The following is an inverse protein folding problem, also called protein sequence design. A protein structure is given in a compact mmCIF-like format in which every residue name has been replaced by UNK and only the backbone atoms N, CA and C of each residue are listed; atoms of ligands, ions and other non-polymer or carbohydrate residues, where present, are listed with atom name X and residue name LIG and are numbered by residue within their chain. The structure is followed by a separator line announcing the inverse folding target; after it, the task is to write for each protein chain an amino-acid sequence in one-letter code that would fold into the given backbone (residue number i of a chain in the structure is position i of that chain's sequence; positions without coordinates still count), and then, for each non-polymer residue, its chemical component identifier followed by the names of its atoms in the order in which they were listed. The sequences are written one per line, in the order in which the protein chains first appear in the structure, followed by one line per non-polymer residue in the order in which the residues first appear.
data_IF_519029061284
#
_entry.id   IF_519029061284
#
_cell.length_a   1.000
_cell.length_b   1.000
_cell.length_c   1.000
_cell.angle_alpha   90.00
_cell.angle_beta   90.00
_cell.angle_gamma   90.00
#
_symmetry.space_group_name_H-M   'P 1'
#
loop_
_entity.id
_entity.type
_entity.pdbx_description
1 polymer ?
#
# COMPACT_ATOMS: atom_id res chain seq x y z
N UNK A 1 1.86 -1.20 -17.83
CA UNK A 1 1.47 -1.54 -16.96
C UNK A 1 0.23 0.06 -16.41
N UNK A 2 -0.18 -0.15 -16.23
CA UNK A 2 -1.45 0.60 -15.79
C UNK A 2 -1.31 1.00 -14.11
N UNK A 3 -0.98 2.26 -13.75
CA UNK A 3 -1.02 2.64 -12.13
C UNK A 3 -2.50 2.13 -11.56
N UNK A 4 -3.87 2.40 -11.99
CA UNK A 4 -4.87 2.24 -11.36
C UNK A 4 -4.93 0.52 -11.37
N UNK A 5 -4.41 -0.06 -12.03
CA UNK A 5 -4.40 -1.68 -12.11
C UNK A 5 -2.95 -2.27 -10.90
N UNK A 6 -2.21 -1.87 -10.93
CA UNK A 6 -1.50 -1.86 -9.47
C UNK A 6 -2.12 -1.67 -8.19
N UNK A 7 -2.69 -0.84 -7.95
CA UNK A 7 -3.88 -0.31 -7.17
C UNK A 7 -4.75 -1.38 -6.73
N UNK A 8 -5.91 -1.31 -7.70
CA UNK A 8 -6.37 -2.67 -7.45
C UNK A 8 -6.04 -4.37 -6.75
N UNK A 9 -4.62 -4.66 -7.48
CA UNK A 9 -3.44 -5.73 -6.86
C UNK A 9 -3.86 -5.42 -5.48
N UNK A 10 -2.69 -4.59 -4.80
CA UNK A 10 -2.36 -4.12 -3.77
C UNK A 10 -3.74 -4.24 -3.10
N UNK A 11 -5.09 -3.96 -3.47
CA UNK A 11 -6.55 -3.76 -2.88
C UNK A 11 -6.40 -5.16 -2.51
N UNK A 12 -6.47 -6.16 -3.69
CA UNK A 12 -7.12 -7.39 -3.69
C UNK A 12 -5.97 -8.16 -3.10
N UNK A 13 -4.70 -8.09 -2.51
CA UNK A 13 -3.64 -8.98 -1.82
C UNK A 13 -4.10 -8.38 -0.24
N UNK A 14 -4.74 -7.27 -0.27
CA UNK A 14 -4.95 -6.87 1.19
C UNK A 14 -6.04 -7.58 1.65
N UNK A 15 -7.11 -7.77 0.61
CA UNK A 15 -8.28 -8.64 1.70
C UNK A 15 -8.17 -9.51 1.35
N UNK A 16 -7.10 -10.26 0.94
CA UNK A 16 -6.85 -11.87 0.77
C UNK A 16 -6.15 -12.17 2.16
N UNK A 17 -5.20 -11.29 2.69
CA UNK A 17 -4.22 -11.49 3.51
C UNK A 17 -4.97 -11.21 4.86
N UNK A 18 -6.28 -9.88 4.81
CA UNK A 18 -6.79 -10.08 6.30
C UNK A 18 -7.78 -11.29 6.13
N UNK A 19 -7.98 -11.59 5.36
CA UNK A 19 -8.79 -13.34 5.14
C UNK A 19 -8.19 -14.47 5.46
N UNK A 20 -7.17 -14.47 5.42
CA UNK A 20 -6.22 -15.50 5.68
C UNK A 20 -6.21 -15.80 7.40
N UNK A 21 -5.82 -14.28 8.04
CA UNK A 21 -5.54 -13.98 9.50
C UNK A 21 -7.25 -13.82 10.00
N UNK A 22 -8.47 -13.87 8.96
CA UNK A 22 -9.38 -13.85 9.82
C UNK A 22 -9.64 -12.62 10.36
N UNK A 23 -9.78 -11.50 9.65
CA UNK A 23 -10.02 -10.55 10.31
C UNK A 23 -11.11 -10.09 9.16
N UNK A 24 -11.00 -10.76 7.85
CA UNK A 24 -12.03 -10.29 6.98
C UNK A 24 -12.86 -12.20 6.52
N UNK A 25 -14.09 -12.14 6.09
CA UNK A 25 -14.54 -13.39 6.29
C UNK A 25 -15.46 -13.29 4.61
N UNK A 26 -15.80 -14.99 3.82
CA UNK A 26 -16.24 -14.56 2.79
C UNK A 26 -15.69 -14.52 1.48
N UNK A 27 -15.85 -14.10 0.29
CA UNK A 27 -15.26 -14.07 -1.17
C UNK A 27 -14.70 -12.80 -1.36
N UNK A 28 -13.40 -12.99 -1.79
CA UNK A 28 -12.87 -11.42 -2.11
C UNK A 28 -13.20 -10.57 -3.33
N UNK A 29 -13.39 -11.41 -4.18
CA UNK A 29 -13.89 -10.95 -5.38
C UNK A 29 -15.20 -9.93 -4.80
N UNK A 30 -16.27 -10.41 -4.32
CA UNK A 30 -17.05 -9.20 -3.58
C UNK A 30 -16.99 -8.48 -2.66
N UNK A 31 -15.83 -8.71 -2.17
CA UNK A 31 -14.89 -7.70 -1.38
C UNK A 31 -14.85 -6.91 -2.19
N UNK A 32 -13.96 -6.95 -3.02
CA UNK A 32 -13.32 -5.84 -4.05
C UNK A 32 -14.91 -5.47 -4.87
N UNK A 33 -15.79 -5.59 -5.26
CA UNK A 33 -17.24 -5.23 -5.44
C UNK A 33 -17.66 -4.05 -4.50
N UNK A 34 -17.62 -4.36 -3.87
CA UNK A 34 -17.98 -3.56 -2.38
C UNK A 34 -17.02 -2.20 -1.92
N UNK A 35 -15.46 -2.44 -2.75
CA UNK A 35 -14.44 -1.61 -2.21
C UNK A 35 -14.15 -1.79 -0.63
N UNK A 36 -13.87 -3.08 -0.29
CA UNK A 36 -13.64 -3.01 1.45
C UNK A 36 -12.35 -2.76 1.55
N UNK A 37 -11.65 -2.99 0.37
CA UNK A 37 -10.37 -2.44 0.66
C UNK A 37 -9.45 -1.11 1.07
N UNK A 38 -10.45 -0.19 0.44
CA UNK A 38 -10.68 1.48 0.60
C UNK A 38 -10.60 1.98 2.28
N UNK A 39 -11.18 0.30 2.82
CA UNK A 39 -11.61 1.07 4.23
C UNK A 39 -9.79 1.08 5.28
N UNK A 40 -9.26 -0.19 4.81
CA UNK A 40 -8.02 -0.30 5.21
C UNK A 40 -6.93 0.28 4.56
N UNK A 41 -6.85 0.49 3.46
CA UNK A 41 -5.91 1.50 3.04
C UNK A 41 -6.76 2.66 1.63
N UNK A 42 -6.73 3.76 3.13
CA UNK A 42 -7.75 4.79 2.35
C UNK A 42 -7.04 5.85 1.52
N UNK A 43 -5.75 5.34 0.65
CA UNK A 43 -4.69 6.04 0.11
C UNK A 43 -4.57 5.92 -1.36
N UNK A 44 -3.76 6.45 -2.02
CA UNK A 44 -3.46 5.90 -3.66
C UNK A 44 -2.36 4.86 -2.89
N UNK A 45 -1.89 3.60 -3.53
CA UNK A 45 -0.52 3.03 -3.64
C UNK A 45 0.60 4.19 -4.13
N UNK A 46 0.43 4.92 -5.08
CA UNK A 46 1.76 5.74 -4.59
C UNK A 46 1.62 6.88 -5.51
N UNK A 47 2.75 7.66 -5.71
CA UNK A 47 3.11 8.84 -6.72
C UNK A 47 4.26 8.77 -7.31
N UNK A 48 4.53 9.95 -8.66
CA UNK A 48 5.37 9.96 -9.21
C UNK A 48 6.31 10.84 -8.12
N UNK A 49 8.05 10.83 -8.24
CA UNK A 49 8.56 10.98 -6.97
C UNK A 49 9.41 12.11 -8.34
N UNK A 50 9.77 13.43 -8.19
CA UNK A 50 10.90 13.97 -8.80
C UNK A 50 11.16 15.24 -8.03
N UNK A 51 11.15 16.36 -8.65
CA UNK A 51 11.60 17.74 -7.73
C UNK A 51 10.73 17.80 -6.24
N UNK A 52 9.40 17.70 -6.44
CA UNK A 52 8.46 17.27 -5.41
C UNK A 52 8.71 15.97 -4.78
N UNK A 53 8.05 15.98 -3.41
CA UNK A 53 7.74 14.26 -3.27
C UNK A 53 6.67 13.73 -3.94
N UNK A 54 5.41 14.82 -3.97
CA UNK A 54 4.19 14.71 -4.97
C UNK A 54 4.24 15.39 -6.19
N UNK A 55 5.22 14.52 -7.25
CA UNK A 55 5.51 15.39 -7.97
C UNK A 55 4.41 15.46 -9.25
N UNK A 56 4.55 16.71 -9.82
CA UNK A 56 3.51 16.71 -11.20
C UNK A 56 3.17 15.59 -12.26
N UNK A 57 2.38 15.90 -12.97
CA UNK A 57 2.16 14.45 -14.58
C UNK A 57 1.52 13.61 -14.32
N UNK A 58 0.96 13.29 -13.18
CA UNK A 58 0.39 11.71 -12.43
C UNK A 58 -1.13 11.96 -13.49
N UNK A 59 -1.49 12.98 -13.91
CA UNK A 59 -2.73 13.01 -15.03
C UNK A 59 -2.71 13.84 -15.85
N UNK A 60 -2.49 13.31 -16.89
CA UNK A 60 -2.52 13.56 -18.58
C UNK A 60 -3.60 14.48 -18.30
N UNK A 61 -3.74 15.46 -19.65
CA UNK A 61 -4.49 16.29 -20.12
C UNK A 61 -5.79 15.33 -20.72
N UNK A 62 -7.31 15.56 -20.05
CA UNK A 62 -8.26 15.19 -20.32
C UNK A 62 -8.21 13.44 -20.10
N UNK A 63 -7.43 13.26 -19.08
CA UNK A 63 -7.80 12.31 -18.10
C UNK A 63 -8.33 12.70 -16.51
N UNK A 64 -9.53 12.21 -16.48
CA UNK A 64 -9.95 12.33 -15.04
C UNK A 64 -9.80 11.19 -14.05
N UNK A 65 -9.84 11.74 -12.55
CA UNK A 65 -9.40 10.72 -11.48
C UNK A 65 -10.69 10.31 -11.73
N UNK A 66 -11.03 8.33 -11.36
CA UNK A 66 -11.31 7.38 -11.06
C UNK A 66 -12.06 7.70 -10.14
N UNK A 67 -13.44 8.16 -9.82
CA UNK A 67 -14.40 8.53 -8.92
C UNK A 67 -14.94 7.28 -7.55
N UNK A 68 -13.89 6.45 -7.43
CA UNK A 68 -14.11 5.05 -7.06
C UNK A 68 -13.26 5.51 -5.22
N UNK A 69 -14.01 4.24 -4.29
CA UNK A 69 -13.11 4.30 -3.07
C UNK A 69 -11.74 4.06 -3.15
N UNK A 70 -10.54 4.94 -2.30
CA UNK A 70 -9.60 4.32 -2.92
C UNK A 70 -8.84 4.62 -3.86
N UNK A 71 -9.47 4.22 -5.12
CA UNK A 71 -9.01 5.16 -6.17
C UNK A 71 -8.55 6.46 -6.55
N UNK A 72 -9.99 6.83 -6.62
CA UNK A 72 -10.06 8.40 -6.41
C UNK A 72 -9.05 8.92 -5.49
N UNK A 73 -8.10 8.35 -4.78
CA UNK A 73 -6.94 8.78 -4.03
C UNK A 73 -5.40 8.80 -4.86
N UNK A 74 -5.72 8.21 -6.21
CA UNK A 74 -4.09 7.75 -6.42
C UNK A 74 -4.09 9.54 -7.02
N UNK A 75 -2.33 9.53 -7.04
CA UNK A 75 -1.78 10.41 -7.50
C UNK A 75 -1.40 10.79 -8.82
N UNK A 76 -1.76 9.28 -9.51
CA UNK A 76 -1.21 8.91 -10.98
C UNK A 76 -2.45 7.88 -11.27
N UNK A 77 -2.76 8.17 -12.67
CA UNK A 77 -3.69 7.23 -13.26
C UNK A 77 -2.53 7.09 -14.32
N UNK A 78 -1.44 7.10 -14.72
CA UNK A 78 -0.90 6.65 -16.03
C UNK A 78 -0.56 5.77 -16.59
N UNK A 79 -0.47 5.17 -17.46
CA UNK A 79 0.14 3.84 -17.74
C UNK A 79 1.96 3.98 -17.52
N UNK A 80 2.65 3.11 -16.91
CA UNK A 80 3.94 3.51 -16.64
C UNK A 80 4.53 3.01 -17.60
N UNK A 81 5.55 4.35 -17.66
CA UNK A 81 6.97 4.24 -18.86
C UNK A 81 7.93 4.14 -18.39
N UNK A 82 9.38 3.73 -19.06
CA UNK A 82 10.47 4.15 -18.95
C UNK A 82 10.86 5.03 -17.99
N UNK A 83 11.85 5.64 -17.21
CA UNK A 83 12.76 6.67 -16.89
C UNK A 83 11.36 7.30 -15.55
N UNK A 84 10.19 6.96 -15.47
CA UNK A 84 9.37 7.59 -14.16
C UNK A 84 10.26 6.20 -13.19
N UNK A 85 9.83 7.67 -12.39
CA UNK A 85 10.39 7.58 -11.04
C UNK A 85 9.26 7.58 -9.66
N UNK A 86 9.01 6.29 -8.68
CA UNK A 86 7.52 6.67 -8.31
C UNK A 86 7.77 5.40 -6.83
N UNK A 87 6.96 6.00 -5.74
CA UNK A 87 6.44 5.52 -4.49
C UNK A 87 5.57 4.49 -4.60
N UNK A 88 6.07 3.31 -4.02
CA UNK A 88 5.05 1.91 -3.56
C UNK A 88 4.75 1.68 -2.33
N UNK A 89 3.90 2.42 -2.30
CA UNK A 89 3.41 2.52 -0.76
C UNK A 89 2.23 1.81 -0.07
N UNK A 90 1.98 0.41 -0.39
CA UNK A 90 0.79 0.02 0.30
C UNK A 90 0.69 -0.05 1.70
N UNK A 91 -0.60 0.58 2.64
CA UNK A 91 -0.55 0.25 3.63
C UNK A 91 -1.65 -0.27 4.26
N UNK A 92 -1.84 -1.09 5.51
CA UNK A 92 -2.73 -1.40 6.00
C UNK A 92 -3.25 -0.21 7.58
N UNK A 93 -4.51 0.07 7.89
CA UNK A 93 -4.98 0.83 8.91
C UNK A 93 -5.88 0.59 9.72
N UNK A 94 -6.31 0.41 11.18
CA UNK A 94 -7.10 0.47 11.62
C UNK A 94 -7.81 1.69 11.94
N UNK A 95 -8.44 2.34 11.42
CA UNK A 95 -8.71 3.60 11.24
C UNK A 95 -10.47 3.46 11.87
N UNK A 96 -11.19 3.78 13.40
CA UNK A 96 -11.83 3.81 13.93
C UNK A 96 -13.41 4.21 13.34
N UNK A 97 -13.24 5.57 12.66
CA UNK A 97 -14.23 6.11 11.64
C UNK A 97 -14.26 5.69 10.60
N UNK A 98 -13.31 4.51 9.90
CA UNK A 98 -13.85 3.97 8.53
C UNK A 98 -14.23 2.67 9.05
N UNK A 99 -13.77 2.31 9.96
CA UNK A 99 -14.09 0.50 10.69
C UNK A 99 -15.62 0.93 11.19
N UNK A 100 -15.74 2.00 11.40
CA UNK A 100 -17.37 2.01 11.89
C UNK A 100 -18.20 2.25 10.96
N UNK A 101 -17.64 3.29 10.01
CA UNK A 101 -18.85 3.20 8.49
C UNK A 101 -19.09 2.11 8.09
N UNK A 102 -17.93 1.14 7.79
CA UNK A 102 -18.14 -0.56 7.27
C UNK A 102 -18.88 -1.67 7.99
N UNK A 103 -18.55 -1.03 9.48
CA UNK A 103 -19.43 -2.14 10.23
C UNK A 103 -20.99 -1.31 9.52
N UNK A 104 -21.34 -0.36 9.36
CA UNK A 104 -22.57 -0.04 9.21
C UNK A 104 -23.20 -0.28 8.09
N UNK A 105 -22.46 -0.23 7.38
CA UNK A 105 -23.08 -0.35 5.92
C UNK A 105 -22.80 -2.20 5.71
N UNK A 106 -24.57 -2.67 5.12
CA UNK A 106 -24.62 -4.02 5.34
C UNK A 106 -24.35 -4.40 3.82
N UNK A 107 -23.35 -3.63 2.86
CA UNK A 107 -22.74 -4.29 2.04
C UNK A 107 -21.41 -4.98 2.00
N UNK A 108 -20.91 -4.14 3.28
CA UNK A 108 -19.70 -4.18 4.16
C UNK A 108 -19.49 -5.04 5.24
N UNK A 109 -19.96 -5.18 5.99
CA UNK A 109 -20.14 -5.48 7.48
C UNK A 109 -20.33 -6.90 7.19
N UNK A 110 -20.95 -7.47 6.34
CA UNK A 110 -20.94 -9.16 6.41
C UNK A 110 -19.85 -9.84 5.85
N UNK A 111 -19.17 -9.08 5.32
CA UNK A 111 -17.58 -9.34 5.46
C UNK A 111 -16.48 -9.08 6.62
N UNK A 112 -16.79 -8.63 7.53
CA UNK A 112 -16.29 -7.91 8.37
C UNK A 112 -15.94 -9.04 10.15
N UNK A 113 -15.13 -9.72 10.38
CA UNK A 113 -15.33 -10.42 11.81
C UNK A 113 -14.87 -9.69 12.74
N UNK A 114 -16.18 -8.83 13.16
CA UNK A 114 -15.94 -8.07 14.62
C UNK A 114 -15.08 -8.64 15.95
N UNK A 115 -15.32 -9.18 16.20
CA UNK A 115 -15.05 -10.22 17.38
C UNK A 115 -13.52 -10.25 17.42
N UNK A 116 -12.98 -10.26 16.04
CA UNK A 116 -11.26 -9.90 15.46
C UNK A 116 -10.38 -8.63 15.28
N UNK A 117 -12.06 -7.90 14.33
CA UNK A 117 -11.41 -6.61 14.80
C UNK A 117 -11.18 -5.79 15.80
N UNK A 118 -12.10 -6.21 16.67
CA UNK A 118 -11.69 -5.30 17.75
C UNK A 118 -10.36 -5.45 18.49
N UNK A 119 -9.82 -6.56 18.08
CA UNK A 119 -8.31 -6.72 18.73
C UNK A 119 -7.11 -5.99 17.75
N UNK A 120 -7.51 -5.25 17.00
CA UNK A 120 -6.85 -4.16 16.09
C UNK A 120 -7.40 -2.89 16.34
N UNK A 121 -8.36 -2.71 17.00
CA UNK A 121 -8.38 -1.08 17.40
C UNK A 121 -7.91 -0.57 18.23
N UNK A 122 -7.18 0.59 17.80
CA UNK A 122 -5.86 1.60 18.60
C UNK A 122 -4.49 1.08 18.24
N UNK A 123 -4.55 -0.08 17.60
CA UNK A 123 -3.32 -0.51 16.67
C UNK A 123 -2.95 0.57 15.90
N UNK A 124 -3.66 1.39 15.37
CA UNK A 124 -3.00 2.28 14.29
C UNK A 124 -2.88 1.83 12.41
N UNK A 125 -1.95 1.93 12.46
CA UNK A 125 -1.41 0.70 10.75
C UNK A 125 -0.04 1.09 10.55
N UNK A 126 0.08 0.13 9.22
CA UNK A 126 1.95 0.09 9.07
C UNK A 126 1.94 0.55 7.32
N UNK A 127 2.73 1.06 7.09
CA UNK A 127 3.14 1.27 5.94
C UNK A 127 4.54 0.57 5.35
N UNK A 128 4.82 0.01 4.11
CA UNK A 128 5.90 -0.41 3.93
C UNK A 128 6.09 0.21 2.22
N UNK A 129 6.97 1.32 2.19
CA UNK A 129 7.37 2.22 1.27
C UNK A 129 8.65 2.45 0.61
N UNK A 130 8.87 1.91 -1.23
CA UNK A 130 9.65 1.65 -1.97
C UNK A 130 9.67 2.49 -2.55
N UNK A 131 11.13 3.23 -3.12
CA UNK A 131 11.05 3.78 -4.70
C UNK A 131 11.40 3.52 -5.62
N UNK A 132 10.97 3.17 -6.81
CA UNK A 132 11.44 2.71 -8.00
C UNK A 132 11.84 3.37 -9.17
N UNK A 133 12.48 3.19 -9.85
CA UNK A 133 12.63 3.54 -11.16
C UNK A 133 12.18 2.45 -11.94
N UNK A 134 11.57 3.00 -13.08
CA UNK A 134 10.95 2.03 -13.86
C UNK A 134 11.75 1.99 -15.39
N UNK A 135 12.30 0.82 -15.63
CA UNK A 135 13.35 0.75 -16.78
C UNK A 135 12.39 0.00 -17.89
N UNK A 136 12.78 -0.17 -18.90
CA UNK A 136 12.87 -0.88 -20.40
C UNK A 136 12.36 -2.74 -20.18
N UNK A 137 12.47 -3.05 -19.35
CA UNK A 137 12.40 -5.04 -18.61
C UNK A 137 11.67 -5.16 -17.27
N UNK A 138 11.77 -4.15 -16.95
CA UNK A 138 10.91 -4.03 -15.40
C UNK A 138 10.67 -3.17 -14.77
N UNK A 139 11.48 -3.14 -13.38
CA UNK A 139 12.02 -1.51 -12.65
C UNK A 139 12.86 -2.22 -11.57
N UNK A 140 13.88 -1.12 -11.29
CA UNK A 140 14.65 -0.95 -10.37
C UNK A 140 14.42 -0.27 -9.05
N UNK A 141 14.70 -0.73 -8.12
CA UNK A 141 14.63 -0.54 -6.35
C UNK A 141 15.71 0.31 -6.23
N UNK A 142 15.28 1.33 -5.54
CA UNK A 142 16.06 2.01 -5.45
C UNK A 142 16.26 2.33 -3.49
N UNK A 143 15.34 2.01 -2.97
CA UNK A 143 15.20 1.64 -1.17
C UNK A 143 15.89 0.73 -0.89
N UNK A 144 16.48 0.31 0.07
CA UNK A 144 17.01 -0.27 0.93
C UNK A 144 17.34 -0.32 2.22
N UNK A 145 16.38 -0.94 2.82
CA UNK A 145 15.89 -0.65 4.18
C UNK A 145 15.84 -1.83 4.45
N UNK A 146 15.92 -2.90 5.96
CA UNK A 146 15.15 -3.60 6.19
C UNK A 146 13.64 -3.60 6.65
N UNK A 147 13.56 -5.02 5.87
CA UNK A 147 11.60 -5.18 6.25
C UNK A 147 11.10 -5.69 7.16
N UNK A 148 11.82 -7.26 7.56
CA UNK A 148 10.71 -7.80 8.58
C UNK A 148 11.30 -7.46 9.77
N UNK A 149 10.62 -7.88 10.77
CA UNK A 149 10.39 -7.25 12.13
C UNK A 149 12.06 -7.42 12.92
N UNK A 150 12.43 -9.31 12.44
CA UNK A 150 13.94 -9.44 12.71
C UNK A 150 14.99 -8.42 12.30
N UNK A 151 14.89 -8.16 11.08
CA UNK A 151 15.52 -7.21 10.24
C UNK A 151 16.09 -5.96 11.32
N UNK A 152 14.73 -5.47 11.28
CA UNK A 152 14.20 -3.93 11.72
C UNK A 152 15.06 -4.44 13.11
N UNK A 153 14.48 -5.04 13.98
CA UNK A 153 15.15 -5.36 15.34
C UNK A 153 16.66 -5.55 15.46
N UNK A 154 17.16 -6.10 14.58
CA UNK A 154 18.25 -6.41 14.48
C UNK A 154 19.53 -5.08 14.68
N UNK A 155 19.09 -4.29 13.18
CA UNK A 155 19.33 -3.46 13.04
C UNK A 155 19.54 -1.94 14.06
N UNK A 156 18.42 -2.13 14.77
CA UNK A 156 18.35 -0.91 15.72
C UNK A 156 19.23 -1.51 16.94
N UNK A 157 19.23 -2.63 16.91
CA UNK A 157 19.98 -3.43 18.15
C UNK A 157 21.65 -3.13 17.50
N UNK A 158 22.19 -3.24 16.63
CA UNK A 158 23.52 -2.79 16.46
C UNK A 158 23.76 -1.29 15.90
N UNK A 159 22.72 -0.66 16.25
CA UNK A 159 22.61 1.00 16.04
C UNK A 159 22.96 1.65 16.92
N UNK A 160 22.42 0.95 18.40
CA UNK A 160 22.87 1.62 19.69
C UNK A 160 24.37 1.14 20.07
N UNK A 161 25.23 0.64 19.23
CA UNK A 161 26.55 0.65 19.29
C UNK A 161 27.57 1.11 18.78
N UNK A 162 27.45 1.51 17.34
CA UNK A 162 28.01 1.71 16.28
C UNK A 162 27.36 2.90 15.45
N UNK A 163 27.24 4.19 14.65
CA UNK A 163 26.80 4.61 13.46
C UNK A 163 27.24 3.44 12.33
N UNK A 164 26.43 2.57 12.25
CA UNK A 164 26.74 1.74 10.73
C UNK A 164 25.90 2.51 9.70
N UNK A 165 26.36 3.03 8.43
CA UNK A 165 25.40 3.24 7.66
C UNK A 165 25.06 1.79 6.84
N UNK A 166 23.58 1.33 6.51
CA UNK A 166 23.14 0.35 5.47
C UNK A 166 23.34 0.33 4.39
N UNK A 167 24.57 -0.43 3.81
CA UNK A 167 25.28 -0.90 2.30
C UNK A 167 24.43 -1.25 1.64
N UNK A 168 23.27 -0.57 0.81
CA UNK A 168 22.30 -1.09 -0.16
C UNK A 168 23.08 -2.19 -1.07
N UNK A 169 24.05 -2.11 -1.91
CA UNK A 169 24.71 -2.81 -2.94
C UNK A 169 25.31 -4.20 -2.38
N UNK A 170 25.31 -4.69 -1.06
CA UNK A 170 25.58 -5.99 -0.80
C UNK A 170 24.17 -6.79 -0.72
N UNK A 171 23.01 -6.05 -0.65
CA UNK A 171 21.96 -6.96 -0.19
C UNK A 171 20.72 -7.39 -1.89
N UNK A 172 21.42 -6.70 -2.93
CA UNK A 172 20.86 -6.83 -3.98
C UNK A 172 21.48 -8.02 -4.65
N UNK A 173 22.59 -9.23 -4.12
CA UNK A 173 22.97 -10.17 -4.77
C UNK A 173 22.14 -11.59 -3.99
N UNK A 174 21.45 -11.19 -3.68
CA UNK A 174 20.50 -12.68 -3.30
C UNK A 174 19.62 -12.89 -4.23
#
# INVERSE_FOLDING_TARGET
VAWPDMHRLADRVHLEELTKIGILKGNVDDMVKVHLGAIFMPHGLGHLLGIDVHDVGGYPEGVERIDLPGLRSLRTARSLEQGMVLTIEPGIYFIDHLLDQALHDPAQSCFINNDVLQRFRGFGGVRIEDDIAVTASGMELLTCVPRTVEEIEAFMAEGQSSAKTFDCLSSQKQ
#
